data_IF_599707467475
#
_entry.id   IF_599707467475
#
_cell.length_a   1.000
_cell.length_b   1.000
_cell.length_c   1.000
_cell.angle_alpha   90.00
_cell.angle_beta   90.00
_cell.angle_gamma   90.00
#
_symmetry.space_group_name_H-M   'P 1'
#
loop_
_entity.id
_entity.type
_entity.pdbx_description
1 polymer ?
#
# COMPACT_ATOMS: atom_id res chain seq x y z
N UNK A 1 8.02 0.81 -17.43
CA UNK A 1 7.70 0.42 -16.28
C UNK A 1 6.39 1.20 -15.96
N UNK A 2 5.15 0.52 -15.60
CA UNK A 2 4.22 1.85 -15.35
C UNK A 2 4.04 2.52 -13.86
N UNK A 3 3.23 3.44 -13.88
CA UNK A 3 3.49 4.29 -13.14
C UNK A 3 2.15 4.27 -12.00
N UNK A 4 2.48 4.15 -10.89
CA UNK A 4 0.85 3.68 -10.48
C UNK A 4 0.58 4.75 -9.14
N UNK A 5 -0.55 5.39 -8.93
CA UNK A 5 -0.87 5.98 -7.95
C UNK A 5 -2.05 5.18 -7.07
N UNK A 6 -1.64 5.00 -5.55
CA UNK A 6 -1.86 3.98 -4.51
C UNK A 6 -2.89 5.21 -3.27
N UNK A 7 -4.10 5.69 -3.37
CA UNK A 7 -4.76 5.83 -2.43
C UNK A 7 -5.06 5.43 -1.04
N UNK A 8 -4.09 5.79 -0.43
CA UNK A 8 -4.60 5.15 1.22
C UNK A 8 -5.75 5.90 1.85
N UNK A 9 -6.80 4.71 2.08
CA UNK A 9 -7.68 5.07 3.30
C UNK A 9 -7.10 5.61 4.77
N UNK A 10 -7.45 6.83 5.30
CA UNK A 10 -7.17 7.13 6.65
C UNK A 10 -7.29 5.77 8.00
N UNK A 11 -7.84 4.92 7.24
CA UNK A 11 -8.04 3.26 8.41
C UNK A 11 -6.69 2.91 8.22
N UNK A 12 -6.11 2.98 6.85
CA UNK A 12 -4.65 2.11 6.65
C UNK A 12 -3.55 2.87 6.53
N UNK A 13 -3.52 4.49 7.14
CA UNK A 13 -2.84 5.23 7.45
C UNK A 13 -2.60 5.85 8.80
N UNK A 14 -2.54 5.56 10.04
CA UNK A 14 -2.75 5.71 11.40
C UNK A 14 -2.03 6.84 11.73
N UNK A 15 -3.39 8.04 12.06
CA UNK A 15 -3.31 9.22 12.13
C UNK A 15 -2.66 10.28 11.06
N UNK A 16 -2.57 9.64 9.95
CA UNK A 16 -2.10 10.53 8.89
C UNK A 16 -3.20 11.29 7.65
N UNK A 17 -4.67 10.74 8.03
CA UNK A 17 -5.38 10.94 7.03
C UNK A 17 -5.50 10.60 5.49
N UNK A 18 -5.99 10.82 4.61
CA UNK A 18 -6.00 10.03 2.72
C UNK A 18 -4.59 10.23 2.77
N UNK A 19 -3.91 9.74 2.49
CA UNK A 19 -2.45 9.55 2.05
C UNK A 19 -2.43 9.20 0.40
N UNK A 20 -1.83 10.08 -0.91
CA UNK A 20 -1.54 9.13 -1.89
C UNK A 20 -0.12 8.94 -2.31
N UNK A 21 0.12 8.02 -2.55
CA UNK A 21 1.56 7.91 -2.96
C UNK A 21 1.66 7.03 -4.49
N UNK A 22 3.06 7.40 -5.22
CA UNK A 22 3.35 6.95 -6.45
C UNK A 22 4.05 6.17 -6.77
N UNK A 23 4.12 5.31 -7.20
CA UNK A 23 4.94 3.78 -7.38
C UNK A 23 5.18 3.89 -8.42
N UNK A 24 6.43 3.57 -9.38
CA UNK A 24 7.18 3.05 -10.70
C UNK A 24 7.09 1.85 -10.28
N UNK A 25 6.17 0.77 -10.78
CA UNK A 25 6.28 -0.91 -11.01
C UNK A 25 6.52 -1.78 -12.24
N UNK A 26 7.33 -2.56 -12.32
CA UNK A 26 6.77 -3.91 -13.17
C UNK A 26 5.68 -4.55 -13.80
N UNK A 27 4.72 -4.45 -12.27
CA UNK A 27 3.92 -5.66 -12.34
C UNK A 27 2.93 -5.03 -10.98
N UNK A 28 1.88 -5.73 -10.86
CA UNK A 28 0.69 -5.34 -9.65
C UNK A 28 1.99 -5.98 -8.75
N UNK A 29 2.33 -7.22 -8.42
CA UNK A 29 2.77 -7.60 -7.53
C UNK A 29 3.80 -7.14 -6.64
N UNK A 30 5.28 -6.71 -7.67
CA UNK A 30 6.08 -5.56 -7.73
C UNK A 30 5.18 -4.28 -7.17
N UNK A 31 3.91 -3.57 -7.52
CA UNK A 31 3.72 -2.35 -6.83
C UNK A 31 3.04 -2.82 -5.47
N UNK A 32 2.67 -3.93 -4.93
CA UNK A 32 2.15 -4.00 -3.88
C UNK A 32 3.11 -4.63 -2.81
N UNK A 33 4.54 -5.33 -3.12
CA UNK A 33 5.39 -5.37 -2.68
C UNK A 33 6.48 -4.41 -1.87
N UNK A 34 6.43 -3.25 -2.89
CA UNK A 34 6.53 -1.99 -2.96
C UNK A 34 6.23 -0.65 -1.99
N UNK A 35 4.86 -0.89 -1.97
CA UNK A 35 3.89 0.40 -1.42
C UNK A 35 3.63 -0.68 0.55
N UNK A 36 3.89 -1.87 0.44
CA UNK A 36 4.42 -2.50 1.77
C UNK A 36 5.37 -2.63 2.34
N UNK A 37 6.47 -2.22 1.61
CA UNK A 37 7.86 -1.81 2.43
C UNK A 37 7.67 -0.28 3.00
N UNK A 38 7.18 0.55 2.22
CA UNK A 38 6.92 1.87 2.45
C UNK A 38 5.87 2.34 3.54
N UNK A 39 5.02 1.66 3.57
CA UNK A 39 4.08 1.88 4.39
C UNK A 39 4.35 0.73 6.16
N UNK A 40 4.91 -0.01 5.69
CA UNK A 40 5.42 -1.29 6.78
C UNK A 40 4.56 -2.07 7.25
N UNK A 41 4.77 -2.46 8.49
CA UNK A 41 3.90 -4.25 8.61
C UNK A 41 2.95 -3.90 8.69
N UNK A 42 2.42 -3.16 10.11
CA UNK A 42 0.94 -3.26 10.07
C UNK A 42 0.08 -2.99 8.65
N UNK A 43 0.38 -2.36 7.61
CA UNK A 43 -0.55 -1.89 6.15
C UNK A 43 -0.07 -3.25 5.88
N UNK A 44 1.40 -3.81 5.80
CA UNK A 44 0.91 -5.14 4.88
C UNK A 44 0.01 -5.95 5.33
N UNK A 45 0.22 -6.63 6.74
CA UNK A 45 -0.60 -7.14 7.21
C UNK A 45 -2.25 -7.39 6.87
N UNK A 46 -2.90 -5.90 6.63
CA UNK A 46 -4.21 -5.42 6.62
C UNK A 46 -4.14 -6.10 5.28
N UNK A 47 -3.30 -5.69 4.34
CA UNK A 47 -3.76 -5.55 3.14
C UNK A 47 -3.65 -6.55 2.08
N UNK A 48 -2.15 -7.65 2.70
CA UNK A 48 -2.09 -8.68 1.76
C UNK A 48 -2.32 -10.23 2.97
N UNK A 49 -1.94 -10.23 4.04
CA UNK A 49 -2.16 -11.54 5.04
C UNK A 49 -3.81 -11.43 5.28
N UNK A 50 -5.27 -10.93 4.72
CA UNK A 50 -6.06 -10.64 5.00
C UNK A 50 -6.61 -12.12 5.59
N UNK A 51 -7.00 -12.44 6.41
CA UNK A 51 -8.10 -13.12 7.14
C UNK A 51 -9.75 -13.00 6.86
N UNK A 52 -10.02 -12.34 6.38
CA UNK A 52 -10.89 -11.32 5.53
C UNK A 52 -12.14 -10.82 6.95
N UNK A 53 -11.46 -10.94 7.93
CA UNK A 53 -12.49 -11.06 9.30
C UNK A 53 -12.08 -9.23 9.91
#
# INVERSE_FOLDING_TARGET
MANIIFTIPSVLNQSGGEKKTEISASSLIDAFAKISELMGDDFKRRVLEGDGT
#
